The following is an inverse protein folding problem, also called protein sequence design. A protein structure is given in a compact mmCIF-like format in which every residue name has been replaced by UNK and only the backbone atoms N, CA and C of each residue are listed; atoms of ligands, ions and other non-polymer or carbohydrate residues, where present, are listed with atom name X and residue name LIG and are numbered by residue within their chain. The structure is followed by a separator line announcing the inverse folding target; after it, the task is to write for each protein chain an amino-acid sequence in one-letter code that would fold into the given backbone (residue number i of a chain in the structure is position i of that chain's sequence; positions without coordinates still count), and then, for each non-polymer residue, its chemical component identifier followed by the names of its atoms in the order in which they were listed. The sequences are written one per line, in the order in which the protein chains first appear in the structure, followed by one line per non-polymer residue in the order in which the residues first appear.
data_IF_655254213692
#
_entry.id   IF_655254213692
#
_cell.length_a   1.000
_cell.length_b   1.000
_cell.length_c   1.000
_cell.angle_alpha   90.00
_cell.angle_beta   90.00
_cell.angle_gamma   90.00
#
_symmetry.space_group_name_H-M   'P 1'
#
loop_
_entity.id
_entity.type
_entity.pdbx_description
1 polymer ?
#
# COMPACT_ATOMS: atom_id res chain seq x y z
N UNK A 1 -3.55 11.97 -11.20
CA UNK A 1 -4.71 11.58 -10.98
C UNK A 1 -5.35 12.50 -9.97
N UNK A 2 -6.77 12.64 -10.11
CA UNK A 2 -7.49 13.38 -9.63
C UNK A 2 -8.43 12.65 -8.52
N UNK A 3 -9.17 13.23 -7.46
CA UNK A 3 -10.15 12.54 -6.71
C UNK A 3 -9.54 11.17 -6.01
N UNK A 4 -8.30 11.48 -5.54
CA UNK A 4 -7.39 10.48 -4.91
C UNK A 4 -8.26 10.42 -3.57
N UNK A 5 -8.60 10.79 -2.77
CA UNK A 5 -9.54 10.43 -1.65
C UNK A 5 -10.32 10.01 -1.45
N UNK A 6 -11.44 10.16 -2.70
CA UNK A 6 -12.36 8.78 -3.32
C UNK A 6 -11.81 7.52 -3.53
N UNK A 7 -10.61 7.53 -4.29
CA UNK A 7 -10.20 6.17 -4.63
C UNK A 7 -9.90 5.61 -3.32
N UNK A 8 -9.23 5.95 -2.32
CA UNK A 8 -8.66 5.88 -0.88
C UNK A 8 -9.84 5.29 -0.26
N UNK A 9 -11.20 5.91 -0.38
CA UNK A 9 -12.30 5.17 0.80
C UNK A 9 -13.05 4.72 -0.04
N UNK A 10 -13.16 4.02 -1.76
CA UNK A 10 -13.13 3.55 -2.37
C UNK A 10 -13.03 1.79 -2.20
N UNK A 11 -11.70 1.96 -2.40
CA UNK A 11 -10.76 0.93 -2.45
C UNK A 11 -10.85 -0.65 -1.34
N UNK A 12 -10.89 -0.91 -1.97
CA UNK A 12 -11.02 -3.00 -1.36
C UNK A 12 -10.48 -3.93 -1.72
N UNK A 13 -9.90 -4.92 -0.83
CA UNK A 13 -9.24 -5.79 -1.72
C UNK A 13 -10.43 -6.95 -2.21
N UNK A 14 -10.31 -7.39 -3.52
CA UNK A 14 -10.91 -7.73 -4.46
C UNK A 14 -10.44 -9.02 -4.55
N UNK A 15 -11.06 -9.97 -4.08
CA UNK A 15 -10.78 -11.77 -4.47
C UNK A 15 -11.74 -12.49 -5.20
N UNK A 16 -13.02 -11.54 -5.49
CA UNK A 16 -13.67 -12.41 -6.26
C UNK A 16 -13.98 -11.45 -7.56
N UNK A 17 -13.91 -11.68 -8.94
CA UNK A 17 -13.72 -10.85 -10.26
C UNK A 17 -14.98 -11.29 -10.80
N UNK A 18 -15.45 -11.06 -11.78
CA UNK A 18 -16.71 -11.03 -12.73
C UNK A 18 -16.36 -12.11 -13.81
N UNK A 19 -14.84 -12.44 -14.23
CA UNK A 19 -14.81 -13.73 -14.99
C UNK A 19 -14.33 -12.83 -16.42
N UNK A 20 -14.67 -11.32 -16.60
CA UNK A 20 -14.42 -10.58 -17.88
C UNK A 20 -12.93 -10.34 -17.93
N UNK A 21 -12.10 -10.82 -18.92
CA UNK A 21 -11.02 -10.17 -19.46
C UNK A 21 -10.86 -8.86 -19.41
N UNK A 22 -9.92 -7.88 -18.59
CA UNK A 22 -9.87 -6.85 -18.93
C UNK A 22 -9.51 -6.51 -20.80
N UNK A 23 -10.27 -4.96 -20.64
CA UNK A 23 -9.93 -4.22 -22.05
C UNK A 23 -8.46 -4.29 -22.86
N UNK A 24 -8.51 -4.43 -23.84
CA UNK A 24 -6.54 -4.03 -24.22
C UNK A 24 -6.37 -2.43 -23.78
N UNK A 25 -7.46 -1.10 -24.16
CA UNK A 25 -6.76 0.13 -23.63
C UNK A 25 -6.87 -0.07 -21.85
N UNK A 26 -7.72 -0.90 -21.33
CA UNK A 26 -6.92 -0.71 -19.44
C UNK A 26 -5.50 -1.05 -19.48
N UNK A 27 -5.45 -2.15 -19.92
CA UNK A 27 -3.97 -2.74 -19.64
C UNK A 27 -2.29 -2.42 -20.39
N UNK A 28 -3.26 -1.71 -21.55
CA UNK A 28 -2.11 -0.23 -22.10
C UNK A 28 -1.86 0.77 -20.93
N UNK A 29 -2.77 1.11 -20.10
CA UNK A 29 -3.08 2.09 -19.38
C UNK A 29 -2.34 2.11 -18.08
N UNK A 30 -3.03 0.82 -17.80
CA UNK A 30 -2.50 0.32 -16.70
C UNK A 30 -0.71 -0.35 -16.75
N UNK A 31 -0.18 -0.81 -18.17
CA UNK A 31 1.15 -0.51 -18.32
C UNK A 31 2.22 0.98 -18.78
N UNK A 32 1.20 1.91 -19.08
CA UNK A 32 2.00 2.96 -19.51
C UNK A 32 1.93 3.62 -17.99
N UNK A 33 1.27 3.55 -17.07
CA UNK A 33 1.69 4.41 -15.96
C UNK A 33 2.14 3.50 -14.81
N UNK A 34 2.02 2.13 -14.87
CA UNK A 34 3.54 1.59 -13.86
C UNK A 34 4.95 1.88 -14.68
N UNK A 35 5.25 2.21 -15.79
CA UNK A 35 6.33 2.93 -16.39
C UNK A 35 6.87 4.59 -15.50
N UNK A 36 5.21 5.14 -15.06
CA UNK A 36 5.89 6.37 -14.64
C UNK A 36 6.32 6.76 -13.45
N UNK A 37 6.04 5.61 -12.58
CA UNK A 37 5.65 5.27 -11.15
C UNK A 37 6.75 6.21 -10.26
N UNK A 38 6.72 6.94 -9.55
CA UNK A 38 7.86 7.29 -8.71
C UNK A 38 7.60 7.30 -7.38
N UNK A 39 8.76 7.36 -6.56
CA UNK A 39 8.56 7.01 -4.88
C UNK A 39 9.65 8.05 -4.49
N UNK A 40 9.18 8.51 -2.90
CA UNK A 40 10.16 9.58 -2.49
C UNK A 40 11.48 9.16 -1.98
N UNK A 41 11.86 7.99 -2.16
CA UNK A 41 13.01 7.10 -1.71
C UNK A 41 13.94 7.27 -3.18
N UNK A 42 13.44 6.96 -4.22
CA UNK A 42 13.82 7.45 -5.64
C UNK A 42 14.78 5.61 -6.03
N UNK A 43 14.03 5.01 -5.45
CA UNK A 43 14.45 3.21 -5.54
C UNK A 43 13.48 2.81 -6.41
N UNK A 44 13.62 2.70 -8.01
CA UNK A 44 12.90 2.40 -8.98
C UNK A 44 12.33 1.13 -8.79
N UNK A 45 10.32 0.68 -9.03
CA UNK A 45 10.32 -0.51 -8.87
C UNK A 45 9.70 -1.30 -10.17
N UNK A 46 9.75 -2.12 -10.74
CA UNK A 46 9.74 -2.40 -11.76
C UNK A 46 8.51 -3.30 -11.82
N UNK A 47 7.17 -3.61 -12.74
CA UNK A 47 6.15 -3.58 -12.99
C UNK A 47 5.76 -4.66 -13.86
N UNK A 48 5.33 -5.93 -14.27
CA UNK A 48 4.70 -6.95 -15.23
C UNK A 48 3.47 -7.00 -14.81
N UNK A 49 2.54 -6.96 -15.86
CA UNK A 49 1.51 -8.21 -15.91
C UNK A 49 1.75 -9.33 -16.21
N UNK A 50 0.69 -10.40 -15.83
CA UNK A 50 1.44 -11.61 -16.11
C UNK A 50 -0.30 -12.49 -16.25
N UNK A 51 -0.04 -13.51 -17.42
CA UNK A 51 -0.91 -13.93 -17.09
C UNK A 51 -0.96 -15.71 -16.48
N UNK A 52 -1.83 -15.91 -15.67
CA UNK A 52 -2.04 -16.78 -14.94
C UNK A 52 -2.00 -18.72 -15.65
N UNK A 53 -2.38 -18.52 -16.93
CA UNK A 53 -2.21 -19.66 -18.17
C UNK A 53 -1.41 -19.90 -18.43
N UNK A 54 -0.45 -18.24 -18.98
CA UNK A 54 1.14 -18.63 -19.18
C UNK A 54 2.22 -18.90 -18.73
N UNK A 55 2.03 -18.31 -17.45
CA UNK A 55 3.33 -18.43 -16.56
C UNK A 55 2.77 -19.53 -15.35
N UNK A 56 1.59 -20.12 -15.64
CA UNK A 56 1.50 -21.52 -14.04
C UNK A 56 1.05 -20.75 -12.94
N UNK A 57 0.70 -19.68 -13.34
CA UNK A 57 0.30 -19.10 -11.79
C UNK A 57 -1.22 -19.49 -10.69
N UNK A 58 -0.75 -19.72 -9.48
CA UNK A 58 -1.89 -19.98 -8.73
C UNK A 58 -2.07 -19.20 -7.72
N UNK A 59 -3.15 -18.36 -7.24
CA UNK A 59 -3.23 -17.71 -6.19
C UNK A 59 -5.38 -18.87 -5.72
N UNK A 60 -5.39 -19.35 -4.54
CA UNK A 60 -6.52 -20.03 -4.53
C UNK A 60 -7.28 -19.25 -3.44
N UNK A 61 -6.96 -18.09 -3.53
CA UNK A 61 -7.94 -16.81 -2.63
C UNK A 61 -8.78 -16.14 -3.76
N UNK A 62 -7.95 -16.38 -4.59
CA UNK A 62 -8.69 -15.43 -5.94
C UNK A 62 -8.99 -16.43 -6.60
N UNK A 63 -10.66 -15.64 -7.29
CA UNK A 63 -11.80 -16.17 -8.40
C UNK A 63 -11.79 -15.44 -9.48
N UNK A 64 -12.04 -15.55 -10.68
CA UNK A 64 -12.67 -15.26 -11.73
C UNK A 64 -11.77 -14.35 -12.22
N UNK A 65 -10.55 -14.13 -12.50
CA UNK A 65 -9.43 -13.62 -12.81
C UNK A 65 -8.57 -14.33 -13.52
N UNK A 66 -7.82 -14.21 -14.79
CA UNK A 66 -6.05 -14.89 -14.83
C UNK A 66 -5.41 -13.81 -15.16
N UNK A 67 -5.41 -12.54 -14.51
CA UNK A 67 -4.77 -11.37 -14.61
C UNK A 67 -3.99 -11.05 -13.30
N UNK A 68 -2.48 -11.00 -13.37
CA UNK A 68 -1.60 -10.82 -12.35
C UNK A 68 -1.17 -9.39 -12.36
N UNK A 69 -0.55 -8.82 -11.60
CA UNK A 69 0.34 -7.71 -11.58
C UNK A 69 1.50 -8.24 -11.07
N UNK A 70 3.06 -7.92 -10.83
CA UNK A 70 4.01 -8.41 -10.03
C UNK A 70 4.93 -7.04 -10.01
N UNK A 71 5.30 -6.85 -8.77
CA UNK A 71 6.16 -5.62 -8.53
C UNK A 71 7.00 -6.07 -8.14
N UNK A 72 8.63 -5.98 -8.48
CA UNK A 72 10.09 -5.96 -8.43
C UNK A 72 10.76 -4.92 -8.09
N UNK A 73 11.63 -4.92 -7.12
CA UNK A 73 12.32 -4.51 -6.80
C UNK A 73 14.57 -4.36 -6.45
N UNK A 74 14.87 -3.79 -6.35
CA UNK A 74 16.08 -4.31 -6.28
C UNK A 74 16.05 -3.97 -4.35
N UNK A 75 16.96 -5.28 -3.53
CA UNK A 75 17.24 -4.69 -2.54
C UNK A 75 18.28 -3.92 -2.17
N UNK A 76 17.70 -3.04 -0.71
CA UNK A 76 18.79 -1.84 -0.49
C UNK A 76 17.70 -1.32 1.38
N UNK A 77 18.33 -0.50 2.15
CA UNK A 77 17.82 -0.84 2.84
C UNK A 77 16.29 -0.09 3.32
N UNK A 78 15.90 0.95 2.25
CA UNK A 78 14.52 1.62 1.92
C UNK A 78 13.85 0.94 0.85
N UNK A 79 14.01 -0.94 1.00
CA UNK A 79 13.26 -1.43 -0.85
C UNK A 79 12.16 -1.43 -0.36
N UNK A 80 12.04 -1.96 1.00
CA UNK A 80 9.84 -2.51 1.22
C UNK A 80 9.69 -1.27 1.28
N UNK A 81 9.85 -0.44 1.76
CA UNK A 81 8.59 0.77 1.70
C UNK A 81 8.57 1.71 0.98
N UNK A 82 9.80 1.38 -0.35
CA UNK A 82 9.53 2.18 -1.09
C UNK A 82 8.68 1.68 -2.31
N UNK A 83 8.77 0.03 -1.97
CA UNK A 83 8.00 -0.34 -2.79
C UNK A 83 6.82 -0.58 -2.57
N UNK A 84 6.15 -0.53 -0.90
CA UNK A 84 5.13 -0.68 -0.30
C UNK A 84 4.33 1.00 -1.02
N UNK A 85 5.06 2.35 -1.18
CA UNK A 85 4.85 2.97 -1.46
C UNK A 85 3.98 3.33 -3.02
N UNK A 86 5.47 2.89 -3.85
CA UNK A 86 4.81 2.66 -5.52
C UNK A 86 4.01 1.52 -5.91
N UNK A 87 3.72 0.81 -5.38
CA UNK A 87 2.59 -0.93 -5.53
C UNK A 87 1.11 0.06 -5.71
N UNK A 88 0.85 1.09 -3.97
CA UNK A 88 0.28 1.48 -3.72
C UNK A 88 -0.55 2.31 -4.58
N UNK A 89 0.84 3.44 -5.60
CA UNK A 89 0.35 3.93 -6.26
C UNK A 89 -0.49 3.51 -7.71
N UNK A 90 0.29 2.12 -7.99
CA UNK A 90 -0.61 1.60 -8.92
C UNK A 90 -2.01 0.79 -8.58
N UNK A 91 -2.35 0.81 -7.70
CA UNK A 91 -3.34 -0.14 -6.72
C UNK A 91 -4.76 1.47 -6.58
N UNK A 92 -4.41 2.12 -6.51
CA UNK A 92 -5.03 3.50 -6.82
C UNK A 92 -5.43 3.64 -7.96
N UNK A 93 -4.00 3.44 -8.62
CA UNK A 93 -4.60 3.82 -10.30
C UNK A 93 -5.37 3.09 -11.05
N UNK A 94 -5.57 1.81 -10.80
CA UNK A 94 -6.10 0.57 -10.90
C UNK A 94 -7.64 0.90 -10.24
N UNK A 95 -7.72 1.33 -9.29
CA UNK A 95 -8.79 1.61 -8.57
C UNK A 95 -9.58 2.88 -9.55
N UNK A 96 -9.36 3.63 -9.65
CA UNK A 96 -9.58 4.88 -10.85
C UNK A 96 -10.23 4.40 -11.74
N UNK A 97 -9.86 3.00 -12.30
CA UNK A 97 -10.16 2.73 -13.61
C UNK A 97 -11.29 1.58 -13.51
N UNK A 98 -12.01 1.13 -12.03
CA UNK A 98 -12.89 0.64 -11.42
C UNK A 98 -12.46 -1.01 -11.40
N UNK A 99 -10.89 -1.04 -11.60
CA UNK A 99 -10.28 -2.49 -11.73
C UNK A 99 -9.70 -2.61 -10.16
N UNK A 100 -10.39 -3.94 -9.27
CA UNK A 100 -10.25 -4.57 -8.12
C UNK A 100 -8.85 -5.09 -8.02
N UNK A 101 -8.41 -4.75 -7.07
CA UNK A 101 -7.03 -5.31 -6.56
C UNK A 101 -7.16 -5.99 -5.65
N UNK A 102 -5.56 -6.85 -4.93
CA UNK A 102 -5.43 -7.39 -3.60
C UNK A 102 -4.16 -7.42 -3.63
N UNK A 103 -3.48 -7.23 -2.34
CA UNK A 103 -2.14 -7.40 -1.53
C UNK A 103 -2.21 -9.13 -1.66
N UNK A 104 -0.74 -9.65 -1.77
CA UNK A 104 -0.82 -10.74 -2.16
C UNK A 104 0.30 -10.75 -1.73
N UNK A 105 0.77 -11.44 -0.36
CA UNK A 105 2.23 -11.44 -0.34
C UNK A 105 2.59 -13.19 0.06
N UNK A 106 1.36 -14.05 1.04
CA UNK A 106 1.71 -15.26 1.18
C UNK A 106 1.05 -16.38 0.78
N UNK A 107 -0.16 -15.73 -0.18
CA UNK A 107 -1.20 -16.92 -0.62
C UNK A 107 -0.90 -17.49 -1.78
N UNK A 108 0.16 -17.20 -2.58
CA UNK A 108 0.63 -17.98 -3.72
C UNK A 108 1.13 -18.54 -4.24
N UNK A 109 1.36 -18.84 -4.81
CA UNK A 109 2.83 -20.01 -4.97
C UNK A 109 3.91 -19.18 -5.67
N UNK A 110 4.39 -18.67 -4.79
CA UNK A 110 5.79 -17.53 -5.06
C UNK A 110 6.87 -17.74 -5.94
N UNK A 111 7.36 -18.68 -6.41
CA UNK A 111 7.79 -19.34 -6.52
C UNK A 111 8.22 -19.21 -8.46
N UNK A 112 6.42 -19.59 -8.75
CA UNK A 112 6.47 -19.39 -10.35
C UNK A 112 5.91 -18.03 -10.49
N UNK A 113 5.48 -16.72 -9.19
CA UNK A 113 5.29 -15.43 -9.67
C UNK A 113 6.89 -15.06 -9.83
N UNK A 114 7.40 -15.30 -8.86
CA UNK A 114 8.89 -14.75 -9.24
C UNK A 114 9.80 -15.52 -10.05
N UNK A 115 9.24 -16.22 -10.96
CA UNK A 115 9.79 -16.94 -11.74
C UNK A 115 9.48 -15.87 -13.20
N UNK A 116 8.13 -15.91 -12.98
CA UNK A 116 7.43 -15.16 -14.32
C UNK A 116 7.91 -13.72 -14.48
N UNK A 117 8.52 -13.24 -12.98
CA UNK A 117 8.76 -11.71 -13.27
C UNK A 117 10.60 -11.74 -13.33
N UNK A 118 10.88 -12.55 -13.68
CA UNK A 118 12.24 -12.66 -14.16
C UNK A 118 13.40 -11.84 -13.28
N UNK A 119 13.12 -11.91 -12.12
CA UNK A 119 14.16 -11.42 -10.89
C UNK A 119 15.50 -11.92 -11.34
N UNK A 120 16.21 -10.75 -11.42
CA UNK A 120 17.31 -9.92 -11.88
C UNK A 120 18.50 -10.26 -10.70
N UNK A 121 19.73 -10.59 -10.07
CA UNK A 121 20.78 -10.70 -9.00
C UNK A 121 20.01 -10.57 -7.97
N UNK A 122 20.54 -9.35 -7.39
CA UNK A 122 19.73 -8.42 -6.07
C UNK A 122 18.14 -7.96 -6.06
N UNK A 123 17.29 -8.38 -7.23
CA UNK A 123 16.04 -7.97 -7.40
C UNK A 123 15.25 -9.30 -6.09
N UNK A 124 14.17 -8.39 -6.09
CA UNK A 124 12.84 -9.40 -5.29
C UNK A 124 11.74 -8.78 -5.31
N UNK A 125 11.08 -10.39 -5.25
CA UNK A 125 8.90 -9.95 -5.80
C UNK A 125 8.89 -9.52 -4.31
N UNK A 126 8.12 -8.88 -3.76
CA UNK A 126 7.58 -8.27 -2.10
C UNK A 126 6.21 -8.90 -2.02
N UNK A 127 5.17 -8.66 -3.25
CA UNK A 127 3.73 -8.57 -3.58
C UNK A 127 3.61 -8.84 -4.70
N UNK A 128 2.55 -9.29 -5.55
CA UNK A 128 1.74 -9.23 -6.35
C UNK A 128 0.10 -9.05 -5.70
N UNK A 129 -0.50 -8.71 -7.02
CA UNK A 129 -2.05 -8.67 -7.30
C UNK A 129 -2.62 -9.51 -8.22
N UNK A 130 -3.81 -9.56 -8.19
CA UNK A 130 -4.89 -9.87 -8.84
C UNK A 130 -6.01 -8.67 -9.65
N UNK A 131 -5.96 -8.54 -11.06
CA UNK A 131 -6.57 -7.26 -11.38
C UNK A 131 -7.35 -8.01 -12.57
N UNK A 132 -8.64 -7.50 -12.09
CA UNK A 132 -10.08 -7.87 -13.20
C UNK A 132 -11.61 -6.96 -12.54
N UNK A 133 -12.01 -7.25 -12.79
CA UNK A 133 -13.48 -6.37 -12.73
C UNK A 133 -14.16 -7.20 -11.47
N UNK A 134 -14.39 -6.45 -10.75
CA UNK A 134 -14.90 -6.77 -9.28
C UNK A 134 -16.35 -7.25 -9.57
N UNK A 135 -16.30 -8.85 -8.84
CA UNK A 135 -17.99 -9.15 -8.91
C UNK A 135 -18.63 -8.40 -8.41
N UNK A 136 -20.24 -8.53 -8.73
CA UNK A 136 -21.08 -7.53 -7.58
C UNK A 136 -21.39 -8.62 -6.58
N UNK A 137 -20.68 -9.53 -6.36
CA UNK A 137 -21.20 -10.59 -4.78
C UNK A 137 -19.84 -11.06 -4.30
N UNK A 138 -19.33 -10.69 -3.54
CA UNK A 138 -18.35 -11.58 -2.91
C UNK A 138 -18.02 -12.81 -3.00
N UNK A 139 -17.41 -13.86 -3.29
CA UNK A 139 -17.31 -15.37 -2.74
C UNK A 139 -18.03 -15.45 -1.19
N UNK A 140 -18.56 -16.61 -0.74
CA UNK A 140 -18.63 -16.80 0.70
C UNK A 140 -16.90 -16.89 1.28
N UNK A 141 -15.86 -17.38 0.36
CA UNK A 141 -14.41 -17.41 0.98
C UNK A 141 -13.66 -15.82 1.35
N UNK A 142 -13.92 -15.06 0.33
CA UNK A 142 -13.71 -13.81 0.74
C UNK A 142 -14.35 -13.07 1.49
N UNK A 143 -15.58 -13.24 1.93
CA UNK A 143 -16.08 -12.64 3.29
C UNK A 143 -15.97 -12.93 4.04
N UNK A 144 -15.68 -14.57 4.20
CA UNK A 144 -14.71 -15.02 5.28
C UNK A 144 -13.85 -14.90 5.93
N UNK A 145 -12.48 -14.14 4.87
CA UNK A 145 -11.21 -13.92 5.23
C UNK A 145 -11.18 -12.25 5.25
N UNK A 146 -12.21 -11.62 5.08
CA UNK A 146 -12.49 -10.27 5.40
C UNK A 146 -12.91 -10.04 6.37
N UNK A 147 -13.87 -11.03 7.23
CA UNK A 147 -14.13 -11.02 8.81
C UNK A 147 -13.10 -11.35 9.45
N UNK A 148 -12.30 -12.23 9.15
CA UNK A 148 -11.23 -12.85 9.99
C UNK A 148 -10.28 -11.71 10.41
N UNK A 149 -10.15 -11.21 9.16
CA UNK A 149 -9.16 -10.18 9.62
C UNK A 149 -9.48 -8.56 9.98
N UNK A 150 -10.86 -8.30 10.47
CA UNK A 150 -11.59 -7.41 10.87
C UNK A 150 -11.50 -6.25 9.78
N UNK A 151 -11.15 -6.73 8.05
CA UNK A 151 -11.03 -5.62 6.96
C UNK A 151 -11.34 -4.32 7.16
N UNK A 152 -12.58 -3.80 7.59
CA UNK A 152 -13.46 -2.90 7.76
C UNK A 152 -13.40 -2.09 8.71
N UNK A 153 -12.17 -2.59 9.71
CA UNK A 153 -12.20 -1.90 10.98
C UNK A 153 -10.95 -1.03 11.06
N UNK A 154 -11.14 -0.14 11.87
CA UNK A 154 -10.23 0.89 11.75
C UNK A 154 -10.27 1.17 12.98
N UNK A 155 -8.49 1.13 13.52
CA UNK A 155 -8.28 2.38 14.46
C UNK A 155 -8.59 3.50 15.01
N UNK A 156 -9.03 3.47 16.38
CA UNK A 156 -9.28 4.96 16.70
C UNK A 156 -8.24 5.99 16.14
N UNK A 157 -8.58 7.25 15.65
CA UNK A 157 -7.82 8.27 15.61
C UNK A 157 -6.89 8.78 16.41
N UNK A 158 -6.86 8.51 17.69
CA UNK A 158 -6.34 8.84 18.99
C UNK A 158 -5.10 7.88 19.68
N UNK A 159 -5.61 6.79 18.60
CA UNK A 159 -4.12 5.21 18.83
C UNK A 159 -3.38 6.05 17.37
N UNK A 160 -3.72 6.17 16.56
CA UNK A 160 -2.53 6.67 15.28
C UNK A 160 -1.81 7.45 15.40
N UNK A 161 -2.78 8.34 16.17
CA UNK A 161 -1.95 9.65 15.66
C UNK A 161 -1.72 11.00 16.87
N UNK A 162 -0.87 11.37 17.14
CA UNK A 162 -0.40 12.32 18.48
C UNK A 162 0.09 13.73 17.73
N UNK A 163 0.10 14.43 19.03
CA UNK A 163 0.56 15.60 18.77
C UNK A 163 2.17 16.53 19.27
N UNK A 164 2.98 16.64 18.76
CA UNK A 164 4.19 16.68 19.27
C UNK A 164 4.72 15.92 20.38
N UNK A 165 4.22 14.70 20.57
CA UNK A 165 5.04 13.71 21.25
C UNK A 165 3.82 12.45 21.46
N UNK A 166 4.33 11.11 21.72
CA UNK A 166 3.85 9.90 21.87
C UNK A 166 2.69 10.14 23.26
N UNK A 167 2.62 10.73 23.72
CA UNK A 167 2.28 10.51 25.18
C UNK A 167 0.87 11.67 25.09
N UNK A 168 0.51 12.39 24.20
CA UNK A 168 -0.48 13.36 23.58
C UNK A 168 -1.05 13.09 22.40
N UNK A 169 -2.11 11.97 22.93
CA UNK A 169 -3.11 11.31 21.24
C UNK A 169 -3.71 13.34 20.68
N UNK A 170 -3.72 13.03 19.25
CA UNK A 170 -4.40 13.80 18.51
C UNK A 170 -5.55 13.82 18.42
N UNK A 171 -6.71 14.54 18.22
CA UNK A 171 -7.88 14.36 18.26
C UNK A 171 -8.03 15.08 17.04
N UNK A 172 -9.19 14.86 16.29
CA UNK A 172 -9.86 14.94 15.01
C UNK A 172 -9.72 16.75 14.44
N UNK A 173 -10.48 17.59 16.29
CA UNK A 173 -10.58 18.45 16.03
C UNK A 173 -9.11 19.95 15.95
N UNK A 174 -8.05 19.05 16.34
CA UNK A 174 -6.77 18.95 16.61
C UNK A 174 -6.03 19.26 15.30
N UNK A 175 -6.26 18.15 14.47
CA UNK A 175 -5.42 18.34 13.19
C UNK A 175 -5.15 19.39 12.21
N UNK A 176 -5.81 19.86 12.11
CA UNK A 176 -6.07 21.21 11.64
C UNK A 176 -5.69 20.69 9.93
N UNK A 177 -4.89 21.57 9.06
CA UNK A 177 -4.70 21.48 7.39
C UNK A 177 -4.24 19.33 7.43
N UNK A 178 -4.10 18.67 8.45
CA UNK A 178 -3.59 17.17 8.26
C UNK A 178 -4.43 16.44 8.09
N UNK A 179 -5.95 17.01 8.84
CA UNK A 179 -6.90 16.42 8.97
C UNK A 179 -7.17 14.99 7.84
N UNK A 180 -7.62 16.00 6.65
CA UNK A 180 -7.85 14.75 5.56
C UNK A 180 -6.82 13.85 5.20
N UNK A 181 -5.58 14.01 5.25
CA UNK A 181 -4.81 12.98 4.68
C UNK A 181 -4.01 11.85 5.73
N UNK A 182 -4.10 12.42 7.37
CA UNK A 182 -4.30 11.52 8.21
C UNK A 182 -5.30 10.27 8.59
N UNK A 183 -6.82 10.87 7.79
CA UNK A 183 -7.74 9.91 7.60
C UNK A 183 -7.17 8.79 6.64
N UNK A 184 -6.58 9.63 5.75
CA UNK A 184 -6.51 8.39 4.38
C UNK A 184 -5.40 7.95 4.52
N UNK A 185 -4.45 7.81 5.81
CA UNK A 185 -3.48 7.22 6.33
C UNK A 185 -3.88 6.08 7.11
N UNK A 186 -5.31 6.43 7.35
CA UNK A 186 -6.07 5.54 9.02
C UNK A 186 -6.84 4.75 7.81
N UNK A 187 -6.86 4.63 6.90
CA UNK A 187 -7.77 3.82 5.74
C UNK A 187 -6.83 3.03 5.10
N UNK A 188 -5.71 3.41 4.82
CA UNK A 188 -4.71 2.36 4.63
C UNK A 188 -4.56 1.03 4.46
N UNK A 189 -4.74 0.14 3.72
CA UNK A 189 -4.46 -1.22 3.80
C UNK A 189 -3.20 -1.38 4.43
N UNK A 190 -2.84 -2.85 5.39
CA UNK A 190 -2.06 -3.68 5.87
C UNK A 190 -2.06 -4.96 6.16
N UNK A 191 -1.02 -5.32 6.43
CA UNK A 191 -0.59 -7.07 6.48
C UNK A 191 -1.67 -7.24 7.82
N UNK A 192 -2.59 -8.80 7.43
CA UNK A 192 -3.98 -8.97 7.88
C UNK A 192 -4.69 -7.66 8.63
N UNK A 193 -4.42 -6.73 8.38
CA UNK A 193 -5.45 -5.15 8.83
C UNK A 193 -4.40 -4.66 10.42
N UNK A 194 -2.99 -5.11 10.62
CA UNK A 194 -2.32 -4.75 11.51
C UNK A 194 -2.79 -3.24 12.00
N UNK A 195 -2.28 -2.06 11.10
CA UNK A 195 -2.04 -0.44 10.70
C UNK A 195 -1.28 -0.43 11.94
N UNK A 196 0.42 -0.62 11.30
CA UNK A 196 1.44 -0.38 12.55
C UNK A 196 1.92 0.98 12.56
N UNK A 197 1.43 1.98 11.61
CA UNK A 197 1.99 3.43 11.63
C UNK A 197 1.33 3.68 12.76
N UNK A 198 2.67 4.80 13.37
CA UNK A 198 2.19 6.35 14.69
C UNK A 198 2.82 7.41 14.27
N UNK A 199 2.09 7.91 14.05
CA UNK A 199 1.79 9.33 13.37
C UNK A 199 2.16 10.53 14.53
N UNK A 200 3.37 11.53 14.54
CA UNK A 200 3.33 12.56 15.54
C UNK A 200 3.14 13.99 14.20
N UNK A 201 2.14 14.54 14.61
CA UNK A 201 1.80 15.85 13.90
C UNK A 201 2.90 16.84 14.76
N UNK A 202 3.56 17.58 14.04
CA UNK A 202 4.07 18.86 15.12
C UNK A 202 3.73 20.27 14.08
N UNK A 203 3.52 21.61 14.59
CA UNK A 203 3.53 22.87 13.63
C UNK A 203 3.45 22.52 12.15
N UNK A 204 4.67 22.15 11.97
CA UNK A 204 5.12 21.94 10.35
C UNK A 204 5.23 20.77 9.83
N UNK A 205 5.84 20.08 10.39
CA UNK A 205 5.53 18.59 10.23
C UNK A 205 4.95 17.40 10.52
N UNK A 206 5.00 16.37 10.10
CA UNK A 206 4.49 15.31 10.01
C UNK A 206 5.37 13.69 9.94
N UNK A 207 5.51 13.17 11.06
CA UNK A 207 6.51 12.34 11.13
C UNK A 207 5.97 10.80 11.33
N UNK A 208 6.20 9.85 10.46
CA UNK A 208 5.98 8.47 10.57
C UNK A 208 7.01 7.68 10.98
N UNK A 209 6.59 7.21 12.32
CA UNK A 209 6.94 5.85 12.66
C UNK A 209 6.08 4.21 12.53
N UNK A 210 7.31 3.48 12.72
CA UNK A 210 6.69 1.87 12.82
C UNK A 210 6.40 1.40 14.06
N UNK A 211 5.19 1.39 14.41
CA UNK A 211 5.07 0.24 15.74
C UNK A 211 5.09 -1.08 15.62
N UNK A 212 5.91 -1.89 15.61
CA UNK A 212 5.89 -3.50 14.78
C UNK A 212 5.19 -4.25 16.02
N UNK A 213 4.54 -5.17 15.33
CA UNK A 213 4.04 -5.91 15.71
C UNK A 213 4.60 -7.77 15.38
N UNK A 214 3.93 -8.17 16.56
CA UNK A 214 5.06 -9.99 16.66
C UNK A 214 3.77 -10.59 15.20
N UNK A 215 4.80 -11.80 14.76
CA UNK A 215 4.26 -12.90 14.41
C UNK A 215 4.30 -12.41 12.31
N UNK A 216 5.17 -11.17 12.64
CA UNK A 216 5.35 -10.82 10.97
C UNK A 216 6.66 -11.32 10.40
N UNK A 217 6.38 -11.83 9.20
CA UNK A 217 7.83 -12.20 8.82
C UNK A 217 8.68 -11.05 8.29
N UNK A 218 9.70 -11.37 9.09
CA UNK A 218 10.85 -10.33 8.28
C UNK A 218 12.02 -11.41 8.06
N UNK A 219 12.45 -11.22 6.83
CA UNK A 219 13.52 -11.64 6.40
C UNK A 219 14.60 -10.66 6.05
N UNK A 220 15.79 -11.03 5.96
CA UNK A 220 17.19 -9.85 5.86
C UNK A 220 16.86 -8.96 4.85
N UNK A 221 15.81 -9.87 3.68
CA UNK A 221 15.71 -8.48 2.19
C UNK A 221 14.29 -8.32 2.09
N UNK A 222 13.44 -8.68 3.08
CA UNK A 222 11.83 -8.74 3.03
C UNK A 222 11.31 -8.25 4.42
N UNK A 223 10.61 -6.98 4.47
CA UNK A 223 9.82 -6.60 5.55
C UNK A 223 8.69 -6.10 5.30
N UNK A 224 7.55 -7.06 5.89
CA UNK A 224 6.09 -6.94 5.39
C UNK A 224 5.32 -5.39 6.43
N UNK A 225 6.15 -5.00 7.63
CA UNK A 225 5.48 -3.69 8.05
C UNK A 225 5.96 -2.43 7.23
N UNK A 226 7.09 -2.82 6.56
CA UNK A 226 7.78 -1.46 6.37
C UNK A 226 7.51 -0.73 4.80
N UNK A 227 6.25 -2.04 4.42
CA UNK A 227 5.73 -2.15 3.01
C UNK A 227 4.68 -1.44 3.38
N UNK A 228 3.62 -1.72 4.29
CA UNK A 228 2.62 -1.07 4.88
C UNK A 228 3.14 0.32 5.26
N UNK A 229 4.07 0.13 5.74
CA UNK A 229 4.52 1.96 5.97
C UNK A 229 4.15 2.66 4.60
N UNK A 230 5.03 2.13 3.38
CA UNK A 230 5.36 2.55 2.46
C UNK A 230 3.58 3.23 1.51
N UNK A 231 2.49 2.02 2.23
CA UNK A 231 1.29 2.62 1.89
C UNK A 231 0.88 3.33 2.61
N UNK A 232 1.31 3.49 4.29
CA UNK A 232 0.31 5.09 4.59
C UNK A 232 1.20 6.10 4.26
N UNK A 233 2.46 6.03 3.67
CA UNK A 233 3.19 7.27 3.29
C UNK A 233 2.60 7.58 2.04
N UNK A 234 2.30 6.99 0.70
CA UNK A 234 1.39 7.38 0.19
C UNK A 234 0.00 7.76 0.36
N UNK A 235 -0.77 6.92 0.55
CA UNK A 235 -2.06 7.66 0.91
C UNK A 235 -1.82 9.32 1.56
N UNK A 236 -0.73 9.44 2.47
CA UNK A 236 -0.72 10.68 3.27
C UNK A 236 -0.10 11.74 1.84
N UNK A 237 0.68 11.35 1.67
CA UNK A 237 1.64 12.22 0.53
C UNK A 237 0.53 12.94 -0.99
N UNK A 238 -0.10 11.89 -1.04
CA UNK A 238 -0.97 12.06 -2.59
C UNK A 238 -2.17 12.81 -1.94
N UNK A 239 -2.73 12.43 -0.62
CA UNK A 239 -3.85 13.51 -0.12
C UNK A 239 -3.65 14.71 0.08
N UNK A 240 -2.53 14.99 0.78
CA UNK A 240 -1.90 16.13 0.95
C UNK A 240 -1.57 17.04 -0.09
N UNK A 241 -0.93 16.47 -1.69
CA UNK A 241 -1.02 17.28 -2.86
C UNK A 241 -2.01 17.38 -3.14
N UNK A 242 -3.28 16.30 -3.06
CA UNK A 242 -4.49 16.85 -3.65
C UNK A 242 -5.60 18.27 -2.88
N UNK A 243 -4.52 18.20 -1.53
CA UNK A 243 -5.57 19.37 -1.00
C UNK A 243 -4.65 21.04 -1.09
N UNK A 244 -3.99 20.79 -1.69
CA UNK A 244 -2.85 21.76 -1.77
C UNK A 244 -1.80 21.77 -0.81
N UNK A 245 -1.46 21.34 -0.43
CA UNK A 245 -0.64 21.06 0.68
C UNK A 245 1.14 21.30 0.11
N UNK A 246 1.83 22.16 0.09
CA UNK A 246 2.92 22.21 -0.33
C UNK A 246 3.67 21.53 0.63
N UNK A 247 4.17 20.22 0.39
CA UNK A 247 5.20 19.37 1.73
C UNK A 247 6.53 18.59 0.68
N UNK A 248 7.00 18.26 1.29
CA UNK A 248 8.78 18.04 1.28
C UNK A 248 8.79 16.80 1.96
N UNK A 249 9.24 15.79 1.70
CA UNK A 249 9.57 14.16 1.85
C UNK A 249 10.88 14.69 2.40
N UNK A 250 11.33 13.87 3.58
CA UNK A 250 12.81 13.51 4.75
C UNK A 250 12.59 12.49 5.07
N UNK A 251 13.63 12.18 5.25
CA UNK A 251 14.40 11.00 5.94
C UNK A 251 15.49 11.50 7.34
N UNK A 252 14.96 12.93 7.96
CA UNK A 252 15.14 13.15 9.21
C UNK A 252 14.68 13.07 10.56
N UNK A 253 14.88 12.23 10.95
CA UNK A 253 14.56 11.73 12.62
C UNK A 253 14.63 12.96 13.28
N UNK A 254 13.42 13.65 13.69
CA UNK A 254 13.19 14.42 15.25
C UNK A 254 13.91 14.03 16.28
N UNK A 255 14.03 12.39 16.43
CA UNK A 255 14.64 12.13 18.08
C UNK A 255 13.27 12.31 18.53
N UNK A 256 12.19 12.07 18.32
CA UNK A 256 10.95 11.86 19.62
C UNK A 256 11.11 10.15 20.08
N UNK A 257 11.23 10.41 22.01
CA UNK A 257 11.13 9.52 22.71
C UNK A 257 10.41 8.05 22.48
N UNK A 258 10.15 7.03 21.91
CA UNK A 258 9.60 6.25 21.68
C UNK A 258 10.13 4.71 21.51
N UNK A 259 9.26 3.66 21.23
CA UNK A 259 10.00 2.52 21.11
C UNK A 259 9.26 2.10 19.72
N UNK A 260 9.23 3.20 18.85
CA UNK A 260 8.69 2.83 17.41
C UNK A 260 9.73 3.23 16.31
N UNK A 261 10.07 2.35 15.56
CA UNK A 261 10.86 2.94 14.80
C UNK A 261 10.76 4.31 13.63
N UNK A 262 11.59 4.99 13.22
CA UNK A 262 11.29 6.34 12.71
C UNK A 262 11.85 5.63 11.13
N UNK A 263 10.62 6.63 10.31
CA UNK A 263 10.71 6.03 8.82
C UNK A 263 10.96 7.27 7.90
N UNK A 264 9.92 8.16 7.66
CA UNK A 264 10.49 9.41 7.41
C UNK A 264 9.16 10.48 7.90
N UNK A 265 9.50 11.22 7.26
CA UNK A 265 8.85 12.91 7.55
C UNK A 265 8.33 13.67 6.45
N UNK A 266 6.92 14.30 6.68
CA UNK A 266 6.85 15.61 5.40
C UNK A 266 6.78 16.29 6.45
N UNK A 267 7.08 17.17 5.64
CA UNK A 267 7.86 18.83 6.47
C UNK A 267 6.47 20.06 5.43
N UNK A 268 6.02 20.99 6.07
CA UNK A 268 5.38 21.99 4.95
C UNK A 268 6.92 22.81 4.43
N UNK A 269 6.42 23.53 3.52
CA UNK A 269 7.35 24.75 2.47
C UNK A 269 6.90 25.81 2.33
#
# INVERSE_FOLDING_TARGET
MNNITEYIINRRSVRTYDGRELDKNDIEKLTTYAQTIENPFKIPVGFKLMNAKEYGLNCPVVVGTDLYVGGKIKWSENASVAFGYSFEMFVLYAQSMGIGTVWLGGTMNRSAYEEAMELDGDEIMPCASALGYPAKKMSLRESMMRKGVKADERLPFEELFFDGSFDKPLSKENAGIWLDALEMVRLAPSAVNKQPWRVVVTDNAVHFYLKRSKGFARTEKLDMQMIDMGIALCHFDLTAKENNLNIVFEQNDPKLESDAEYIASFSLV
#
